data_IF_266172095280
#
_entry.id   IF_266172095280
#
_cell.length_a   1.000
_cell.length_b   1.000
_cell.length_c   1.000
_cell.angle_alpha   90.00
_cell.angle_beta   90.00
_cell.angle_gamma   90.00
#
_symmetry.space_group_name_H-M   'P 1'
#
loop_
_entity.id
_entity.type
_entity.pdbx_description
1 polymer ?
#
# COMPACT_ATOMS: atom_id res chain seq x y z
N UNK A 1 -51.76 -1.32 25.96
CA UNK A 1 -51.06 -0.94 25.44
C UNK A 1 -51.09 -1.35 23.68
N UNK A 2 -50.91 -0.51 22.42
CA UNK A 2 -50.80 -0.85 20.81
C UNK A 2 -49.67 -1.75 21.01
N UNK A 3 -49.76 -2.72 20.11
CA UNK A 3 -48.61 -3.69 19.31
C UNK A 3 -47.78 -2.55 18.49
N UNK A 4 -46.37 -2.70 19.25
CA UNK A 4 -45.31 -2.16 17.88
C UNK A 4 -45.71 -2.34 16.39
N UNK A 5 -45.81 -0.86 16.23
CA UNK A 5 -45.45 -1.02 14.10
C UNK A 5 -44.49 -1.79 13.46
N UNK A 6 -44.12 -2.24 12.58
CA UNK A 6 -43.30 -2.96 11.83
C UNK A 6 -41.99 -2.13 11.87
N UNK A 7 -42.15 -0.59 11.93
CA UNK A 7 -41.09 0.30 11.32
C UNK A 7 -40.92 0.71 12.64
N UNK A 8 -41.45 0.42 13.87
CA UNK A 8 -41.08 0.33 14.97
C UNK A 8 -39.49 -0.58 15.53
N UNK A 9 -40.24 -1.44 15.35
CA UNK A 9 -39.42 -2.76 15.41
C UNK A 9 -38.41 -2.96 14.65
N UNK A 10 -38.65 -2.56 13.29
CA UNK A 10 -36.82 -2.24 12.42
C UNK A 10 -35.91 -1.31 12.87
N UNK A 11 -36.68 -0.34 14.01
CA UNK A 11 -35.83 0.85 14.04
C UNK A 11 -34.91 0.26 15.57
N UNK A 12 -35.46 -0.40 16.25
CA UNK A 12 -35.07 -1.39 17.64
C UNK A 12 -33.89 -2.45 16.93
N UNK A 13 -34.50 -3.46 15.89
CA UNK A 13 -33.37 -3.88 15.15
C UNK A 13 -32.17 -3.37 14.86
N UNK A 14 -31.92 -2.18 14.15
CA UNK A 14 -31.30 -1.35 14.00
C UNK A 14 -30.54 -0.70 14.73
N UNK A 15 -31.10 -0.58 16.14
CA UNK A 15 -30.65 -0.38 17.45
C UNK A 15 -29.63 -1.36 18.45
N UNK A 16 -30.42 -2.39 18.33
CA UNK A 16 -29.47 -3.57 18.90
C UNK A 16 -28.50 -3.90 17.65
N UNK A 17 -28.75 -3.77 16.53
CA UNK A 17 -27.90 -4.85 15.24
C UNK A 17 -26.18 -3.89 16.38
N UNK A 18 -26.28 -2.42 16.93
CA UNK A 18 -25.31 -1.57 16.47
C UNK A 18 -24.69 -1.77 17.93
N UNK A 19 -25.26 -2.23 18.70
CA UNK A 19 -24.80 -2.60 20.60
C UNK A 19 -24.00 -4.22 19.95
N UNK A 20 -23.64 -5.20 18.86
CA UNK A 20 -23.05 -5.97 18.35
C UNK A 20 -23.83 -7.31 19.04
N UNK A 21 -24.61 -7.27 19.53
CA UNK A 21 -25.73 -8.48 20.16
C UNK A 21 -26.11 -9.22 19.04
N UNK A 22 -25.64 -10.29 18.27
CA UNK A 22 -25.83 -10.97 17.67
C UNK A 22 -27.03 -11.47 17.76
N UNK A 23 -28.00 -11.80 18.90
CA UNK A 23 -28.96 -12.97 19.06
C UNK A 23 -29.87 -12.34 19.27
N UNK A 24 -29.50 -11.22 20.22
CA UNK A 24 -30.94 -9.82 19.94
C UNK A 24 -31.44 -9.57 18.44
N UNK A 25 -30.27 -9.16 17.83
CA UNK A 25 -30.59 -8.42 16.44
C UNK A 25 -31.46 -9.64 16.05
N UNK A 26 -30.95 -10.51 15.88
CA UNK A 26 -31.80 -11.58 14.95
C UNK A 26 -33.25 -11.87 15.51
N UNK A 27 -33.27 -11.89 16.80
CA UNK A 27 -34.59 -12.15 17.73
C UNK A 27 -35.63 -10.74 17.25
N UNK A 28 -34.92 -9.45 17.12
CA UNK A 28 -35.46 -7.93 17.00
C UNK A 28 -36.03 -8.28 15.54
N UNK A 29 -34.96 -8.34 14.43
CA UNK A 29 -35.57 -8.74 13.24
C UNK A 29 -36.81 -9.58 12.56
N UNK A 30 -36.53 -11.02 13.40
CA UNK A 30 -37.49 -11.70 13.48
C UNK A 30 -39.12 -11.29 13.58
N UNK A 31 -38.96 -10.85 14.69
CA UNK A 31 -40.57 -9.64 14.88
C UNK A 31 -40.80 -8.69 14.28
N UNK A 32 -39.61 -8.17 13.70
CA UNK A 32 -39.99 -7.28 12.60
C UNK A 32 -40.32 -7.63 11.12
N UNK A 33 -40.20 -8.55 10.74
CA UNK A 33 -40.51 -9.53 9.53
C UNK A 33 -41.80 -9.91 10.05
N UNK A 34 -42.31 -10.53 11.31
CA UNK A 34 -43.42 -11.08 11.25
C UNK A 34 -44.95 -10.10 11.42
N UNK A 35 -44.33 -8.41 11.65
CA UNK A 35 -44.80 -7.36 11.74
C UNK A 35 -45.50 -6.87 10.73
N UNK A 36 -44.14 -7.27 9.67
CA UNK A 36 -44.41 -6.87 8.50
C UNK A 36 -45.05 -7.82 7.50
N UNK A 37 -44.68 -8.81 6.94
CA UNK A 37 -45.96 -9.78 6.62
C UNK A 37 -47.26 -9.73 6.35
N UNK A 38 -48.06 -8.98 7.61
CA UNK A 38 -49.45 -8.45 6.92
C UNK A 38 -49.80 -6.55 7.25
N UNK A 39 -48.55 -6.26 7.72
CA UNK A 39 -48.48 -5.05 6.51
C UNK A 39 -48.41 -4.44 5.12
N UNK A 40 -48.04 -3.02 4.49
CA UNK A 40 -48.15 -2.96 3.68
C UNK A 40 -46.75 -3.27 3.13
N UNK A 41 -46.14 -3.95 1.77
CA UNK A 41 -45.35 -4.23 1.04
C UNK A 41 -44.15 -3.70 0.81
N UNK A 42 -43.98 -2.32 1.10
CA UNK A 42 -43.15 -1.68 0.91
C UNK A 42 -42.53 -1.59 2.39
N UNK A 43 -43.26 -2.15 3.54
CA UNK A 43 -42.42 -2.30 4.69
C UNK A 43 -42.03 -3.26 4.99
N UNK A 44 -42.47 -4.55 4.68
CA UNK A 44 -41.54 -5.84 4.74
C UNK A 44 -40.47 -5.67 3.32
N UNK A 45 -40.57 -5.13 2.67
CA UNK A 45 -39.81 -4.55 1.63
C UNK A 45 -38.08 -4.23 2.37
N UNK A 46 -38.24 -2.94 3.37
CA UNK A 46 -37.48 -2.47 3.87
C UNK A 46 -37.07 -3.27 5.36
N UNK A 47 -38.21 -3.80 5.57
CA UNK A 47 -37.38 -5.02 6.76
C UNK A 47 -36.54 -6.26 6.20
N UNK A 48 -36.92 -6.58 4.96
CA UNK A 48 -36.21 -7.69 4.11
C UNK A 48 -34.39 -7.24 4.09
N UNK A 49 -34.87 -6.09 3.33
CA UNK A 49 -33.40 -5.21 2.96
C UNK A 49 -32.73 -5.32 4.19
N UNK A 50 -33.04 -4.46 5.12
CA UNK A 50 -31.78 -4.30 6.03
C UNK A 50 -31.49 -5.53 7.14
N UNK A 51 -32.65 -6.41 7.02
CA UNK A 51 -31.99 -7.94 7.45
C UNK A 51 -31.14 -8.61 6.74
N UNK A 52 -31.35 -8.80 4.80
CA UNK A 52 -30.74 -9.15 4.48
C UNK A 52 -29.01 -8.74 4.50
N UNK A 53 -28.87 -7.39 4.87
CA UNK A 53 -27.63 -6.42 4.77
C UNK A 53 -27.01 -6.89 5.81
N UNK A 54 -27.67 -6.95 7.09
CA UNK A 54 -27.11 -7.17 8.43
C UNK A 54 -26.49 -8.82 8.35
N UNK A 55 -27.37 -9.89 8.14
CA UNK A 55 -26.95 -10.89 7.77
C UNK A 55 -25.78 -11.29 6.54
N UNK A 56 -25.88 -10.68 5.66
CA UNK A 56 -24.29 -10.66 4.73
C UNK A 56 -23.06 -9.93 5.46
N UNK A 57 -23.41 -9.13 6.54
CA UNK A 57 -22.50 -8.67 7.13
C UNK A 57 -21.98 -9.81 8.34
N UNK A 58 -22.57 -10.29 8.62
CA UNK A 58 -22.36 -11.80 9.08
C UNK A 58 -21.98 -12.67 8.77
N UNK A 59 -22.07 -12.25 7.64
CA UNK A 59 -21.50 -14.06 6.68
C UNK A 59 -22.41 -14.96 6.62
N UNK A 60 -24.10 -14.60 6.75
CA UNK A 60 -24.97 -15.25 6.70
C UNK A 60 -25.60 -15.92 5.57
N UNK A 61 -24.89 -16.09 4.51
CA UNK A 61 -25.39 -15.80 3.09
C UNK A 61 -26.79 -16.60 2.87
N UNK A 62 -26.74 -18.06 3.29
CA UNK A 62 -28.09 -18.54 2.81
C UNK A 62 -29.62 -17.45 3.16
N UNK A 63 -29.80 -17.38 4.21
CA UNK A 63 -30.80 -16.88 4.78
C UNK A 63 -30.86 -15.21 4.45
N UNK A 64 -29.59 -14.45 3.75
CA UNK A 64 -29.77 -12.85 2.98
C UNK A 64 -29.97 -13.64 1.66
N UNK A 65 -29.33 -14.34 0.96
CA UNK A 65 -29.64 -14.63 -0.25
C UNK A 65 -31.45 -14.68 -0.19
N UNK A 66 -32.03 -16.14 0.82
CA UNK A 66 -33.52 -16.05 0.23
C UNK A 66 -34.06 -14.97 0.96
N UNK A 67 -34.09 -14.24 1.93
CA UNK A 67 -34.89 -12.71 1.77
C UNK A 67 -34.00 -11.63 0.99
N UNK A 68 -33.17 -11.55 0.03
CA UNK A 68 -33.15 -10.62 -1.36
C UNK A 68 -34.37 -11.25 -2.47
N UNK A 69 -33.80 -12.67 -2.95
CA UNK A 69 -34.84 -13.07 -3.55
C UNK A 69 -36.46 -12.88 -3.17
N UNK A 70 -36.35 -13.18 -2.35
CA UNK A 70 -38.21 -12.90 -1.80
C UNK A 70 -38.66 -11.18 -2.12
N UNK A 71 -37.70 -10.44 -2.01
CA UNK A 71 -37.36 -9.07 -2.27
C UNK A 71 -37.67 -8.64 -3.18
N UNK A 72 -36.47 -9.70 -4.00
CA UNK A 72 -36.82 -9.49 -5.82
C UNK A 72 -37.99 -9.15 -6.18
N UNK A 73 -38.96 -10.83 -6.06
CA UNK A 73 -40.05 -11.26 -6.51
C UNK A 73 -41.29 -10.40 -5.68
N UNK A 74 -41.31 -9.78 -4.87
CA UNK A 74 -42.01 -9.26 -4.46
C UNK A 74 -41.44 -7.88 -5.27
N UNK A 75 -40.66 -7.26 -5.78
CA UNK A 75 -40.88 -5.62 -6.66
C UNK A 75 -40.91 -6.12 -8.12
N UNK A 76 -40.71 -7.59 -8.39
CA UNK A 76 -41.35 -8.09 -9.78
C UNK A 76 -43.15 -8.09 -10.13
N UNK A 77 -43.68 -8.58 -8.96
CA UNK A 77 -44.47 -9.01 -9.08
C UNK A 77 -45.77 -7.67 -8.34
N UNK A 78 -45.22 -6.98 -7.68
CA UNK A 78 -45.74 -5.93 -7.57
C UNK A 78 -45.90 -4.73 -9.10
N UNK A 79 -45.56 -5.37 -9.99
CA UNK A 79 -45.57 -4.17 -11.28
C UNK A 79 -45.27 -2.84 -10.91
N UNK A 80 -44.39 -2.23 -9.96
CA UNK A 80 -44.11 -1.31 -9.93
C UNK A 80 -43.49 -0.55 -10.83
N UNK A 81 -44.11 0.70 -11.46
CA UNK A 81 -43.36 1.13 -12.95
C UNK A 81 -42.29 1.63 -12.60
N UNK A 82 -41.65 1.19 -11.65
CA UNK A 82 -40.34 1.51 -11.31
C UNK A 82 -39.05 0.76 -11.46
N UNK A 83 -38.47 0.32 -12.55
CA UNK A 83 -37.21 -0.48 -13.00
C UNK A 83 -35.89 -0.28 -12.05
N UNK A 84 -36.11 1.29 -11.63
CA UNK A 84 -35.00 1.31 -10.37
C UNK A 84 -35.04 0.61 -9.76
N UNK A 85 -36.28 0.04 -9.08
CA UNK A 85 -36.49 -0.65 -7.63
C UNK A 85 -36.24 -2.31 -8.28
N UNK A 86 -36.49 -2.37 -8.81
CA UNK A 86 -35.50 -3.84 -9.63
C UNK A 86 -34.42 -4.13 -9.77
N UNK A 87 -33.64 -3.11 -10.57
CA UNK A 87 -32.22 -3.06 -10.42
C UNK A 87 -31.80 -3.10 -9.06
N UNK A 88 -32.09 -1.83 -8.07
CA UNK A 88 -31.42 -2.22 -6.90
C UNK A 88 -32.00 -3.68 -5.84
N UNK A 89 -32.73 -4.52 -6.12
CA UNK A 89 -33.01 -5.08 -5.68
C UNK A 89 -31.77 -6.42 -6.33
N UNK A 90 -32.02 -6.40 -7.72
CA UNK A 90 -31.05 -7.11 -8.16
C UNK A 90 -29.31 -7.34 -7.81
N UNK A 91 -29.08 -5.73 -7.63
CA UNK A 91 -27.85 -5.65 -7.36
C UNK A 91 -27.44 -6.11 -5.81
N UNK A 92 -28.46 -5.56 -4.49
CA UNK A 92 -28.39 -6.66 -3.28
C UNK A 92 -28.28 -8.12 -3.39
N UNK A 93 -28.68 -8.45 -4.33
CA UNK A 93 -28.91 -10.15 -4.27
C UNK A 93 -27.35 -10.37 -4.84
N UNK A 94 -27.03 -9.71 -5.87
CA UNK A 94 -25.56 -10.33 -6.99
C UNK A 94 -24.43 -10.18 -5.89
N UNK A 95 -24.46 -8.73 -5.04
CA UNK A 95 -23.68 -8.74 -4.14
C UNK A 95 -23.75 -9.95 -3.00
N UNK A 96 -24.89 -9.80 -2.44
CA UNK A 96 -24.87 -11.42 -1.59
C UNK A 96 -24.31 -12.73 -2.53
N UNK A 97 -24.66 -12.85 -3.36
CA UNK A 97 -24.43 -14.27 -4.00
C UNK A 97 -22.83 -14.25 -4.21
N UNK A 98 -22.20 -13.27 -4.53
CA UNK A 98 -21.06 -13.25 -4.63
C UNK A 98 -20.30 -13.42 -3.79
N UNK A 99 -20.75 -12.81 -2.22
CA UNK A 99 -20.61 -12.94 -1.69
C UNK A 99 -20.13 -14.30 -0.76
N UNK A 100 -20.98 -15.36 -0.81
CA UNK A 100 -21.41 -16.72 -1.40
C UNK A 100 -20.70 -17.73 -2.11
N UNK A 101 -19.81 -16.79 -3.10
CA UNK A 101 -19.05 -17.28 -3.81
C UNK A 101 -20.39 -17.95 -5.20
N UNK A 102 -21.31 -17.39 -5.26
CA UNK A 102 -22.21 -17.89 -6.13
C UNK A 102 -21.85 -17.09 -7.61
N UNK A 103 -21.19 -16.87 -8.23
CA UNK A 103 -20.59 -15.97 -8.91
C UNK A 103 -21.35 -15.75 -10.25
N UNK A 104 -21.67 -17.37 -10.49
CA UNK A 104 -22.55 -17.05 -11.84
C UNK A 104 -23.41 -16.43 -11.88
N UNK A 105 -24.29 -16.92 -11.29
CA UNK A 105 -25.69 -16.28 -10.76
C UNK A 105 -25.80 -14.72 -10.80
N UNK A 106 -24.96 -14.37 -9.66
CA UNK A 106 -24.36 -13.09 -9.87
C UNK A 106 -24.43 -12.52 -10.77
N UNK A 107 -23.26 -12.93 -11.15
CA UNK A 107 -23.40 -11.91 -13.05
C UNK A 107 -24.45 -12.07 -13.67
N UNK A 108 -24.65 -12.92 -14.05
CA UNK A 108 -26.17 -13.03 -15.12
C UNK A 108 -26.96 -12.04 -14.45
N UNK A 109 -27.49 -11.97 -13.25
CA UNK A 109 -28.55 -10.95 -12.73
C UNK A 109 -27.63 -9.50 -12.74
N UNK A 110 -26.53 -9.27 -12.90
CA UNK A 110 -25.80 -7.86 -13.22
C UNK A 110 -25.95 -7.53 -14.52
N UNK A 111 -26.06 -8.65 -15.48
CA UNK A 111 -26.47 -8.62 -17.19
C UNK A 111 -27.50 -8.27 -17.24
N UNK A 112 -28.90 -8.84 -16.52
CA UNK A 112 -30.04 -8.19 -16.37
C UNK A 112 -30.35 -6.90 -16.46
N UNK A 113 -29.37 -6.43 -14.78
CA UNK A 113 -29.37 -4.96 -14.19
C UNK A 113 -28.95 -4.03 -15.29
N UNK A 114 -28.03 -4.32 -15.83
CA UNK A 114 -27.36 -3.34 -17.19
C UNK A 114 -28.29 -3.67 -18.34
N UNK A 115 -29.33 -4.15 -18.42
CA UNK A 115 -29.63 -4.47 -19.70
C UNK A 115 -31.45 -3.43 -19.40
N UNK A 116 -31.90 -3.84 -18.21
CA UNK A 116 -32.80 -2.71 -17.59
C UNK A 116 -32.22 -1.31 -17.06
N UNK A 117 -31.40 -0.79 -17.37
CA UNK A 117 -30.54 0.59 -16.42
C UNK A 117 -30.47 0.85 -18.44
N UNK A 118 -29.92 0.11 -19.56
CA UNK A 118 -30.17 0.42 -20.89
C UNK A 118 -31.36 0.89 -21.29
N UNK A 119 -32.35 0.34 -20.75
CA UNK A 119 -33.87 0.25 -21.87
C UNK A 119 -34.65 1.20 -20.86
N UNK A 120 -34.48 1.86 -19.90
CA UNK A 120 -34.94 2.81 -19.16
C UNK A 120 -34.15 4.16 -18.48
N UNK A 121 -34.82 5.31 -18.11
CA UNK A 121 -33.54 6.39 -17.05
C UNK A 121 -34.04 5.94 -16.05
N UNK A 122 -32.39 5.43 -15.49
CA UNK A 122 -32.41 5.23 -13.62
C UNK A 122 -31.21 6.18 -13.45
N UNK A 123 -30.95 6.18 -12.25
CA UNK A 123 -30.30 7.05 -11.11
C UNK A 123 -28.61 6.70 -12.04
N UNK A 124 -28.33 7.50 -11.96
CA UNK A 124 -26.26 6.92 -12.03
C UNK A 124 -25.79 6.14 -11.43
N UNK A 125 -26.00 6.16 -9.49
CA UNK A 125 -25.82 5.01 -9.13
C UNK A 125 -26.07 3.50 -9.10
N UNK A 126 -27.40 3.31 -9.90
CA UNK A 126 -27.94 1.97 -9.71
C UNK A 126 -27.04 1.62 -10.98
N UNK A 127 -26.60 2.44 -12.31
CA UNK A 127 -26.09 2.07 -13.36
C UNK A 127 -24.66 2.12 -13.45
N UNK A 128 -23.91 3.15 -12.51
CA UNK A 128 -22.44 2.67 -12.06
C UNK A 128 -22.60 1.32 -11.15
N UNK A 129 -23.21 0.84 -10.36
CA UNK A 129 -23.07 0.06 -9.20
C UNK A 129 -23.06 -1.28 -9.67
N UNK A 130 -24.10 -1.19 -10.89
CA UNK A 130 -23.93 -2.53 -11.71
C UNK A 130 -22.89 -2.79 -12.81
N UNK A 131 -22.47 -1.74 -13.14
CA UNK A 131 -20.77 -1.97 -13.71
C UNK A 131 -19.96 -2.48 -13.12
N UNK A 132 -19.62 -1.75 -12.05
CA UNK A 132 -18.55 -1.88 -10.86
C UNK A 132 -18.78 -3.32 -10.42
N UNK A 133 -20.00 -3.89 -10.23
CA UNK A 133 -20.29 -5.34 -9.83
C UNK A 133 -19.71 -5.93 -11.07
N UNK A 134 -19.94 -5.97 -12.12
CA UNK A 134 -19.61 -6.93 -12.99
C UNK A 134 -17.93 -6.27 -13.63
N UNK A 135 -17.68 -5.53 -13.17
CA UNK A 135 -16.25 -5.39 -13.43
C UNK A 135 -15.34 -6.27 -12.71
N UNK A 136 -15.87 -6.18 -11.24
CA UNK A 136 -14.90 -7.03 -9.99
C UNK A 136 -14.93 -9.18 -11.05
N UNK A 137 -15.94 -9.20 -11.62
CA UNK A 137 -15.76 -10.80 -11.69
C UNK A 137 -14.82 -10.75 -13.19
N UNK A 138 -14.65 -9.31 -13.81
CA UNK A 138 -13.95 -9.45 -14.98
C UNK A 138 -11.97 -9.46 -14.57
N UNK A 139 -12.34 -8.45 -13.21
CA UNK A 139 -11.03 -8.57 -12.73
C UNK A 139 -10.72 -9.59 -11.70
N UNK A 140 -11.45 -10.69 -11.37
CA UNK A 140 -11.07 -11.93 -10.68
C UNK A 140 -10.32 -12.77 -12.33
N UNK A 141 -11.27 -12.96 -13.11
CA UNK A 141 -10.75 -13.50 -13.95
C UNK A 141 -9.57 -12.33 -15.17
N UNK A 142 -9.32 -11.21 -14.86
CA UNK A 142 -7.76 -11.13 -15.01
C UNK A 142 -8.11 -10.59 -16.29
N UNK A 143 -9.63 -10.36 -17.10
CA UNK A 143 -10.12 -9.49 -18.16
C UNK A 143 -10.11 -8.58 -18.11
N UNK A 144 -8.51 -7.38 -17.92
CA UNK A 144 -8.57 -6.07 -17.50
C UNK A 144 -8.77 -5.19 -18.16
N UNK A 145 -9.36 -5.36 -19.67
CA UNK A 145 -9.67 -4.56 -21.16
C UNK A 145 -11.34 -4.16 -20.91
N UNK A 146 -11.86 -5.82 -20.62
CA UNK A 146 -13.28 -5.69 -20.12
C UNK A 146 -13.48 -4.68 -18.98
N UNK A 147 -12.70 -4.92 -17.87
CA UNK A 147 -13.10 -4.51 -16.35
C UNK A 147 -12.46 -3.03 -16.94
N UNK A 148 -12.17 -2.41 -17.35
CA UNK A 148 -11.55 -1.04 -18.11
C UNK A 148 -12.69 -0.46 -18.39
N UNK A 149 -13.28 -1.28 -19.68
CA UNK A 149 -14.51 -1.05 -20.30
C UNK A 149 -15.48 -0.57 -19.93
N UNK A 150 -15.96 -1.51 -18.66
CA UNK A 150 -16.84 -1.04 -17.69
C UNK A 150 -16.93 0.25 -16.85
N UNK A 151 -15.49 0.11 -16.53
CA UNK A 151 -15.57 1.51 -15.04
C UNK A 151 -15.53 2.33 -15.80
N UNK A 152 -15.04 2.32 -17.10
CA UNK A 152 -15.24 3.92 -17.92
C UNK A 152 -16.19 4.41 -18.28
N UNK A 153 -17.27 3.43 -18.33
CA UNK A 153 -19.35 3.37 -18.52
C UNK A 153 -19.53 3.94 -17.53
N UNK A 154 -19.05 3.02 -15.84
CA UNK A 154 -19.76 3.89 -15.09
C UNK A 154 -19.01 5.23 -14.68
N UNK A 155 -18.17 5.31 -14.53
CA UNK A 155 -17.62 6.39 -14.08
C UNK A 155 -18.08 7.82 -15.51
N UNK A 156 -18.75 7.36 -16.79
CA UNK A 156 -19.17 8.43 -17.46
C UNK A 156 -20.43 8.92 -17.19
N UNK A 157 -20.98 7.53 -16.13
CA UNK A 157 -22.46 7.74 -15.54
C UNK A 157 -22.72 8.66 -14.45
N UNK A 158 -21.73 8.55 -13.90
CA UNK A 158 -22.02 9.32 -12.38
C UNK A 158 -21.13 10.61 -13.07
N UNK A 159 -20.44 11.35 -14.04
CA UNK A 159 -19.93 12.18 -14.55
C UNK A 159 -20.49 13.25 -15.07
N UNK A 160 -22.14 12.60 -15.81
CA UNK A 160 -23.49 12.72 -16.32
C UNK A 160 -23.96 13.35 -15.40
N UNK A 161 -24.12 12.75 -13.97
CA UNK A 161 -25.30 13.18 -13.33
C UNK A 161 -24.48 14.39 -12.23
N UNK A 162 -25.54 15.86 -12.01
CA UNK A 162 -24.81 16.49 -11.43
C UNK A 162 -25.40 16.77 -9.55
N UNK A 163 -26.17 15.14 -9.56
CA UNK A 163 -26.32 15.14 -8.03
C UNK A 163 -25.58 14.08 -7.83
N UNK A 164 -24.77 13.36 -8.51
CA UNK A 164 -23.44 12.52 -8.29
C UNK A 164 -22.66 13.16 -6.53
N UNK A 165 -23.13 12.48 -5.52
CA UNK A 165 -21.82 12.52 -4.81
C UNK A 165 -20.67 12.78 -4.76
N UNK A 166 -19.85 14.07 -4.15
CA UNK A 166 -18.35 13.50 -4.71
C UNK A 166 -17.19 12.67 -4.39
N UNK A 167 -18.03 12.28 -3.19
CA UNK A 167 -17.17 10.92 -2.64
C UNK A 167 -17.41 9.79 -3.38
N UNK A 168 -18.82 9.42 -4.45
CA UNK A 168 -18.86 8.26 -4.71
C UNK A 168 -17.97 8.72 -6.10
N UNK A 169 -18.05 9.89 -6.70
CA UNK A 169 -17.59 9.96 -7.94
C UNK A 169 -16.13 9.56 -8.24
N UNK A 170 -15.43 10.04 -6.91
CA UNK A 170 -14.43 10.25 -6.38
C UNK A 170 -13.60 8.74 -6.28
N UNK A 171 -14.33 7.73 -5.72
CA UNK A 171 -13.88 6.59 -5.45
C UNK A 171 -14.04 5.79 -6.75
N UNK A 172 -15.16 5.82 -7.89
CA UNK A 172 -14.99 6.11 -9.11
C UNK A 172 -13.91 5.61 -9.90
N UNK A 173 -13.41 7.27 -9.73
CA UNK A 173 -12.13 7.27 -10.37
C UNK A 173 -11.04 6.30 -9.96
N UNK A 174 -11.05 6.39 -8.58
CA UNK A 174 -10.00 5.63 -7.85
C UNK A 174 -9.80 4.16 -8.30
N UNK A 175 -10.94 3.69 -8.53
CA UNK A 175 -11.42 2.27 -9.18
C UNK A 175 -10.84 1.95 -10.18
N UNK A 176 -11.41 3.34 -11.44
CA UNK A 176 -11.02 3.21 -12.70
C UNK A 176 -9.92 3.45 -12.91
N UNK A 177 -8.90 4.47 -11.97
CA UNK A 177 -7.35 4.86 -12.49
C UNK A 177 -6.78 3.72 -11.76
N UNK A 178 -6.86 2.67 -10.49
CA UNK A 178 -6.56 1.20 -10.88
C UNK A 178 -6.47 0.56 -11.86
N UNK A 179 -7.56 -0.13 -12.61
CA UNK A 179 -7.86 -0.69 -13.94
C UNK A 179 -6.98 -0.31 -14.90
N UNK A 180 -6.72 1.43 -15.15
CA UNK A 180 -6.19 1.80 -16.19
C UNK A 180 -4.41 1.21 -15.72
N UNK A 181 -4.31 1.59 -14.49
CA UNK A 181 -3.03 0.88 -14.27
C UNK A 181 -2.57 -0.24 -14.58
N UNK A 182 -3.63 -1.47 -14.23
CA UNK A 182 -3.80 -2.83 -14.66
C UNK A 182 -3.16 -2.94 -16.60
N UNK A 183 -4.18 -2.15 -17.62
CA UNK A 183 -3.89 -2.15 -18.59
C UNK A 183 -3.10 -1.55 -19.20
N UNK A 184 -2.05 -0.60 -18.02
CA UNK A 184 -0.57 0.16 -18.57
C UNK A 184 -1.25 1.62 -19.20
N UNK A 185 -2.06 2.41 -19.08
CA UNK A 185 -3.01 3.24 -19.21
C UNK A 185 -2.37 4.25 -18.44
N UNK A 186 -1.40 4.72 -18.13
CA UNK A 186 -0.73 5.48 -16.80
C UNK A 186 -1.53 6.58 -17.21
N UNK A 187 -1.27 7.75 -18.61
CA UNK A 187 -1.72 8.86 -18.58
C UNK A 187 -3.07 9.29 -17.37
N UNK A 188 -4.16 7.95 -18.34
CA UNK A 188 -5.61 8.18 -17.74
C UNK A 188 -5.51 7.92 -16.38
N UNK A 189 -4.87 6.53 -15.63
CA UNK A 189 -4.42 6.85 -14.52
C UNK A 189 -3.88 8.08 -13.50
N UNK A 190 -3.14 8.79 -13.66
CA UNK A 190 -2.76 9.59 -13.37
C UNK A 190 -3.25 11.07 -13.20
N UNK A 191 -4.19 10.80 -14.39
CA UNK A 191 -5.21 12.22 -14.29
C UNK A 191 -6.81 11.84 -13.44
N UNK A 192 -6.95 10.15 -13.44
CA UNK A 192 -7.69 9.92 -12.35
C UNK A 192 -7.63 10.15 -10.95
N UNK A 193 -6.84 9.71 -10.74
CA UNK A 193 -5.52 9.64 -9.40
C UNK A 193 -5.88 11.10 -8.80
N UNK A 194 -5.30 11.94 -9.35
CA UNK A 194 -4.98 13.50 -9.03
C UNK A 194 -6.27 14.01 -8.71
N UNK A 195 -7.39 13.59 -9.44
CA UNK A 195 -8.77 14.13 -9.24
C UNK A 195 -9.53 13.76 -8.08
N UNK A 196 -9.70 11.72 -7.93
CA UNK A 196 -10.08 11.55 -7.14
C UNK A 196 -9.26 11.30 -5.35
N UNK A 197 -7.88 11.51 -5.25
CA UNK A 197 -7.04 11.40 -3.92
C UNK A 197 -8.04 12.64 -2.94
N UNK A 198 -7.89 13.90 -3.76
CA UNK A 198 -7.64 14.86 -2.72
C UNK A 198 -9.28 15.42 -2.05
N UNK A 199 -10.41 14.53 -2.76
CA UNK A 199 -11.85 14.62 -2.38
C UNK A 199 -11.75 13.08 -1.69
N UNK A 200 -11.41 11.90 -2.08
CA UNK A 200 -11.24 10.86 -0.69
C UNK A 200 -10.40 11.19 1.05
N UNK A 201 -9.40 11.55 0.60
CA UNK A 201 -8.64 12.54 1.38
C UNK A 201 -9.20 12.80 2.72
N UNK A 202 -10.08 14.35 2.19
CA UNK A 202 -10.88 14.91 3.08
C UNK A 202 -12.73 14.18 3.55
N UNK A 203 -12.67 12.88 3.03
CA UNK A 203 -13.56 12.44 3.29
C UNK A 203 -14.05 11.69 4.44
N UNK A 204 -14.70 11.92 5.73
CA UNK A 204 -14.40 10.79 6.78
C UNK A 204 -14.61 9.81 6.71
N UNK A 205 -15.56 8.91 6.16
CA UNK A 205 -15.51 7.96 5.70
C UNK A 205 -14.73 6.70 5.46
N UNK A 206 -13.54 7.67 4.61
CA UNK A 206 -12.75 6.82 4.16
C UNK A 206 -11.25 7.00 5.19
N UNK A 207 -11.48 8.10 5.91
CA UNK A 207 -10.08 8.48 6.97
C UNK A 207 -9.54 6.88 7.29
N UNK A 208 -10.21 5.58 7.51
CA UNK A 208 -9.47 4.52 7.61
C UNK A 208 -9.04 3.53 6.68
N UNK A 209 -9.78 4.05 5.24
CA UNK A 209 -9.26 2.96 4.45
C UNK A 209 -7.91 3.07 3.50
N UNK A 210 -7.27 1.71 3.69
CA UNK A 210 -5.45 1.62 3.19
C UNK A 210 -5.17 2.03 2.16
N UNK A 211 -6.40 1.68 1.18
CA UNK A 211 -6.99 2.16 -0.33
C UNK A 211 -5.82 3.50 -0.82
N UNK A 212 -6.14 4.48 0.30
CA UNK A 212 -5.98 6.24 0.17
C UNK A 212 -4.33 6.47 0.32
N UNK A 213 -3.78 5.72 0.82
CA UNK A 213 -2.07 5.78 0.89
C UNK A 213 -1.42 5.06 -0.57
N UNK A 214 -2.08 3.84 -0.57
CA UNK A 214 -1.64 3.45 -1.88
C UNK A 214 -1.78 3.90 -3.09
N UNK A 215 -3.18 4.63 -3.66
CA UNK A 215 -3.44 5.48 -4.35
C UNK A 215 -2.12 6.62 -5.03
N UNK A 216 -2.07 7.18 -3.20
CA UNK A 216 -0.81 8.50 -3.54
C UNK A 216 0.17 7.83 -3.57
N UNK A 217 0.76 6.28 -3.71
CA UNK A 217 2.08 6.05 -3.42
C UNK A 217 1.71 5.92 -5.01
N UNK A 218 0.86 5.62 -6.09
CA UNK A 218 1.25 5.41 -7.16
C UNK A 218 1.01 6.64 -8.09
N UNK A 219 0.18 7.83 -7.69
CA UNK A 219 0.24 9.10 -8.51
C UNK A 219 2.03 9.36 -8.05
N UNK A 220 2.37 9.22 -6.83
CA UNK A 220 3.47 9.89 -7.06
C UNK A 220 4.98 9.00 -8.16
N UNK A 221 4.50 7.59 -7.60
CA UNK A 221 5.35 7.11 -8.96
C UNK A 221 5.22 7.61 -10.63
N UNK A 222 4.10 7.63 -10.62
CA UNK A 222 3.36 7.91 -12.52
C UNK A 222 4.29 9.57 -12.38
N UNK A 223 4.41 10.28 -11.02
CA UNK A 223 5.22 12.05 -11.81
C UNK A 223 6.63 11.32 -12.21
N UNK A 224 7.06 10.43 -10.92
CA UNK A 224 8.61 10.24 -10.90
C UNK A 224 9.12 9.44 -12.35
N UNK A 225 7.97 8.69 -12.55
CA UNK A 225 8.58 8.07 -14.15
C UNK A 225 8.35 9.10 -15.46
N UNK A 226 7.91 10.37 -15.09
CA UNK A 226 7.54 11.71 -16.02
C UNK A 226 8.83 12.80 -15.84
N UNK A 227 9.17 12.29 -14.92
CA UNK A 227 10.30 13.52 -14.60
C UNK A 227 10.01 14.63 -13.71
N UNK A 228 8.62 14.08 -13.11
CA UNK A 228 8.33 15.47 -12.52
C UNK A 228 8.50 15.03 -10.73
N UNK A 229 10.25 14.83 -10.16
CA UNK A 229 10.90 14.73 -9.03
C UNK A 229 9.73 15.36 -7.85
N UNK A 230 9.74 16.57 -8.13
CA UNK A 230 9.04 17.49 -6.72
C UNK A 230 7.44 16.71 -6.44
N UNK A 231 7.04 17.15 -7.63
CA UNK A 231 5.42 16.14 -7.73
C UNK A 231 5.47 14.75 -6.35
N UNK A 232 6.51 13.79 -7.55
CA UNK A 232 6.99 12.37 -6.30
C UNK A 232 6.96 12.86 -4.97
N UNK A 233 7.65 13.25 -5.18
CA UNK A 233 7.91 13.71 -3.57
C UNK A 233 7.17 13.97 -2.37
N UNK A 234 6.34 14.91 -3.09
CA UNK A 234 5.17 15.79 -2.04
C UNK A 234 4.23 14.57 -2.09
N UNK A 235 3.69 13.80 -3.11
CA UNK A 235 3.26 12.61 -3.06
C UNK A 235 3.21 11.59 -2.31
N UNK A 236 4.85 11.08 -2.67
CA UNK A 236 4.90 9.95 -1.73
C UNK A 236 5.00 10.21 -0.36
N UNK A 237 4.96 11.69 0.10
CA UNK A 237 5.31 11.98 1.46
C UNK A 237 3.60 11.92 2.26
N UNK A 238 2.68 12.17 1.43
CA UNK A 238 1.43 12.39 1.62
C UNK A 238 0.78 10.82 1.62
N UNK A 239 1.04 10.02 1.11
CA UNK A 239 1.29 8.25 1.20
C UNK A 239 2.11 7.91 2.52
N UNK A 240 3.08 8.02 2.81
CA UNK A 240 3.75 8.24 4.32
C UNK A 240 2.75 8.72 5.55
N UNK A 241 2.55 9.93 5.13
CA UNK A 241 1.59 10.20 6.68
C UNK A 241 0.44 10.06 6.67
N UNK A 242 -0.08 9.42 5.64
CA UNK A 242 -1.51 8.43 5.68
C UNK A 242 -1.47 7.03 5.79
N UNK A 243 -0.33 6.83 5.58
CA UNK A 243 -0.12 5.19 6.29
C UNK A 243 -0.22 5.44 7.33
N UNK A 244 0.89 5.72 7.97
CA UNK A 244 1.31 6.31 9.81
C UNK A 244 0.05 6.78 10.32
N UNK A 245 -0.81 8.29 9.55
CA UNK A 245 -2.19 7.82 10.17
C UNK A 245 -2.93 6.92 10.64
N UNK A 246 -3.23 5.76 9.58
CA UNK A 246 -3.78 4.83 9.38
C UNK A 246 -3.83 3.38 10.57
N UNK A 247 -2.15 3.67 10.48
CA UNK A 247 -1.66 2.61 11.74
C UNK A 247 -1.59 3.23 12.91
N UNK A 248 -1.52 4.23 13.37
CA UNK A 248 -2.04 4.81 14.69
C UNK A 248 -3.38 5.03 15.02
N UNK A 249 -4.44 4.84 14.35
CA UNK A 249 -5.93 4.65 14.12
C UNK A 249 -6.58 3.34 14.48
N UNK A 250 -5.59 2.29 14.72
CA UNK A 250 -6.20 0.63 14.66
C UNK A 250 -5.67 0.29 15.31
N UNK A 251 -6.10 -0.29 16.32
CA UNK A 251 -6.04 -0.81 18.05
C UNK A 251 -5.32 -2.57 17.38
N UNK A 252 -3.93 -2.22 17.36
CA UNK A 252 -3.40 -3.83 17.06
C UNK A 252 -3.66 -3.79 15.67
N UNK A 253 -2.87 -2.59 15.06
CA UNK A 253 -2.38 -2.73 13.25
C UNK A 253 -1.52 -3.75 13.07
N UNK A 254 -1.77 -4.63 11.89
CA UNK A 254 -1.73 -5.68 11.45
C UNK A 254 -0.08 -5.64 11.01
N UNK A 255 0.84 -6.07 11.14
CA UNK A 255 1.95 -6.10 10.86
C UNK A 255 2.40 -5.29 8.92
N UNK A 256 1.98 -6.42 8.20
CA UNK A 256 1.86 -5.65 7.03
C UNK A 256 1.65 -4.34 7.01
N UNK A 257 0.80 -3.66 7.52
CA UNK A 257 0.21 -2.01 7.71
C UNK A 257 1.42 -1.54 8.04
N UNK A 258 2.70 -1.82 9.72
CA UNK A 258 3.79 -0.87 9.60
C UNK A 258 4.51 -1.64 8.71
N UNK A 259 4.85 -2.57 7.72
CA UNK A 259 6.03 -2.64 6.54
C UNK A 259 5.52 -1.60 5.47
N UNK A 260 3.92 -1.48 5.04
CA UNK A 260 3.91 -0.45 4.58
C UNK A 260 3.98 0.89 4.35
N UNK A 261 4.09 1.36 5.88
CA UNK A 261 3.96 2.78 6.63
C UNK A 261 5.54 2.62 6.25
N UNK A 262 6.79 1.79 6.45
CA UNK A 262 8.05 2.16 6.03
C UNK A 262 8.52 2.13 4.61
N UNK A 263 7.98 1.22 3.93
CA UNK A 263 7.82 1.40 2.47
C UNK A 263 7.74 2.72 1.69
N UNK A 264 6.40 3.33 1.71
CA UNK A 264 6.10 4.83 2.35
C UNK A 264 6.98 5.32 2.49
N UNK A 265 7.38 5.13 3.53
CA UNK A 265 8.49 6.35 3.88
C UNK A 265 9.54 6.18 2.90
N UNK A 266 10.41 4.61 3.00
CA UNK A 266 11.52 5.08 2.11
C UNK A 266 11.17 5.34 0.53
N UNK A 267 9.98 5.36 -0.21
CA UNK A 267 9.86 5.95 -1.31
C UNK A 267 9.93 7.21 -1.25
N UNK A 268 9.57 8.06 -0.44
CA UNK A 268 9.31 9.00 -0.10
C UNK A 268 10.70 9.71 -0.38
N UNK A 269 11.46 9.42 1.10
CA UNK A 269 12.65 9.72 1.06
C UNK A 269 13.75 9.54 -0.20
N UNK A 270 13.69 8.46 -0.67
CA UNK A 270 14.02 8.59 -2.52
C UNK A 270 13.61 9.67 -3.37
N UNK A 271 12.43 9.78 -3.52
CA UNK A 271 11.59 10.99 -4.04
C UNK A 271 12.18 12.11 -3.52
N UNK A 272 12.71 12.81 -2.58
CA UNK A 272 12.63 13.60 -1.69
C UNK A 272 14.42 13.52 -2.10
N UNK A 273 15.25 12.64 -2.00
CA UNK A 273 16.87 13.08 -2.64
C UNK A 273 17.39 13.26 -3.98
N UNK A 274 16.14 12.04 -4.68
CA UNK A 274 16.45 12.78 -6.12
C UNK A 274 15.58 14.20 -6.81
N UNK A 275 14.43 14.36 -6.30
CA UNK A 275 14.25 16.22 -5.99
C UNK A 275 15.23 17.40 -5.24
N UNK A 276 16.42 16.50 -5.07
CA UNK A 276 17.50 17.48 -4.22
C UNK A 276 17.02 18.11 -3.13
N UNK A 277 16.34 16.99 -2.05
CA UNK A 277 16.21 17.62 -0.74
C UNK A 277 16.77 16.96 -0.20
N UNK A 278 17.88 16.75 0.10
CA UNK A 278 18.78 15.39 1.39
C UNK A 278 18.31 15.31 2.18
N UNK A 279 17.94 17.03 3.14
CA UNK A 279 17.31 16.80 4.75
C UNK A 279 16.02 16.64 4.86
N UNK A 280 15.37 16.63 3.61
CA UNK A 280 13.99 15.88 3.93
C UNK A 280 13.74 14.77 3.95
N UNK A 281 14.57 13.96 2.92
CA UNK A 281 15.09 12.41 3.05
C UNK A 281 15.78 11.98 4.57
N UNK A 282 16.53 12.54 5.40
CA UNK A 282 17.31 12.26 6.28
C UNK A 282 16.25 12.42 7.37
N UNK A 283 15.20 13.39 7.55
CA UNK A 283 13.92 13.17 8.27
C UNK A 283 13.06 12.61 7.79
N UNK A 284 12.86 11.70 6.68
CA UNK A 284 12.09 10.66 6.45
C UNK A 284 12.10 9.21 6.96
N UNK A 285 13.42 9.12 6.73
CA UNK A 285 13.87 7.61 6.76
C UNK A 285 14.25 7.68 8.83
N UNK A 286 14.55 9.26 9.33
CA UNK A 286 14.46 8.93 11.01
C UNK A 286 12.75 8.31 11.38
N UNK A 287 11.94 9.51 10.86
CA UNK A 287 10.80 9.06 11.13
C UNK A 287 10.34 7.68 10.95
N UNK A 288 10.92 6.85 9.89
CA UNK A 288 10.59 5.32 9.46
C UNK A 288 11.34 4.57 10.85
N UNK A 289 12.48 5.53 11.08
CA UNK A 289 12.82 4.09 11.95
C UNK A 289 12.62 4.27 13.78
N UNK A 290 12.34 5.43 14.33
CA UNK A 290 11.22 5.46 15.17
C UNK A 290 10.24 4.76 15.31
N UNK A 291 9.36 4.52 13.76
CA UNK A 291 8.36 3.80 13.68
C UNK A 291 8.41 2.64 13.50
N UNK A 292 9.42 1.75 13.36
CA UNK A 292 9.99 0.84 13.07
C UNK A 292 10.39 0.15 14.97
N UNK A 293 11.25 1.08 15.44
CA UNK A 293 11.34 0.99 16.71
C UNK A 293 10.26 0.84 17.83
N UNK A 294 9.03 1.58 17.47
CA UNK A 294 8.40 1.44 18.43
C UNK A 294 6.92 0.30 17.75
N UNK A 295 7.06 -0.12 16.71
CA UNK A 295 5.77 -0.89 15.96
C UNK A 295 6.45 -2.48 15.96
N UNK A 296 7.74 -3.07 16.23
CA UNK A 296 8.21 -4.19 15.68
C UNK A 296 8.71 -4.70 17.34
N UNK A 297 8.79 -4.70 18.13
CA UNK A 297 9.07 -4.42 19.13
C UNK A 297 9.91 -6.25 19.86
N UNK A 298 9.37 -7.56 18.71
CA UNK A 298 9.77 -8.92 18.52
C UNK A 298 10.74 -8.67 17.76
N UNK A 299 10.70 -8.11 16.86
CA UNK A 299 11.67 -7.96 15.57
C UNK A 299 12.59 -6.96 15.58
N UNK A 300 14.06 -6.46 15.98
CA UNK A 300 14.75 -5.87 15.22
C UNK A 300 15.18 -5.68 14.63
N UNK A 301 14.60 -6.37 13.30
CA UNK A 301 15.65 -6.30 12.00
C UNK A 301 14.95 -4.77 11.37
N UNK A 302 13.64 -4.53 10.85
CA UNK A 302 13.08 -3.31 10.33
C UNK A 302 14.01 -2.21 10.89
N UNK A 303 13.97 -2.15 12.42
CA UNK A 303 14.40 -0.50 12.93
C UNK A 303 15.96 -0.67 12.59
N UNK A 304 16.79 -1.70 12.38
CA UNK A 304 18.07 -1.77 11.75
C UNK A 304 18.28 -1.62 10.48
N UNK A 305 17.27 -2.11 9.65
CA UNK A 305 17.21 -1.78 8.60
C UNK A 305 16.94 -0.43 7.90
N UNK A 306 16.01 0.10 8.36
CA UNK A 306 15.61 1.75 8.15
C UNK A 306 16.68 2.55 9.15
N UNK A 307 17.17 2.27 10.15
CA UNK A 307 18.44 2.61 10.17
C UNK A 307 19.45 3.11 9.27
N UNK A 308 20.05 1.84 8.90
CA UNK A 308 20.92 1.40 7.66
C UNK A 308 20.50 2.57 6.74
N UNK A 309 19.44 2.73 6.12
CA UNK A 309 18.71 3.51 5.11
C UNK A 309 19.20 4.71 5.85
N UNK A 310 18.86 5.05 6.84
CA UNK A 310 19.25 6.60 7.17
C UNK A 310 20.53 7.13 7.60
N UNK A 311 21.11 6.36 7.91
CA UNK A 311 23.04 6.78 7.64
C UNK A 311 23.39 6.57 6.38
N UNK A 312 22.73 6.44 5.27
CA UNK A 312 23.09 6.69 4.03
C UNK A 312 23.06 8.01 3.62
N UNK A 313 22.44 8.76 4.35
CA UNK A 313 21.91 10.34 4.04
C UNK A 313 22.57 10.95 5.32
N UNK A 314 22.84 10.86 6.45
CA UNK A 314 23.57 11.22 7.61
C UNK A 314 24.86 10.98 6.45
N UNK A 315 25.56 10.05 6.29
CA UNK A 315 27.00 9.72 5.86
C UNK A 315 27.30 10.44 4.47
N UNK A 316 26.42 10.90 3.63
CA UNK A 316 26.02 11.87 2.73
C UNK A 316 25.85 12.98 3.07
N UNK A 317 25.64 13.43 4.16
CA UNK A 317 25.94 14.64 4.67
C UNK A 317 26.79 15.13 5.03
N UNK A 318 28.12 13.95 5.33
CA UNK A 318 29.25 14.39 5.96
C UNK A 318 29.27 14.28 7.37
N UNK A 319 27.94 14.20 8.07
CA UNK A 319 27.91 14.05 9.42
C UNK A 319 28.54 13.13 10.16
N UNK A 320 29.90 12.71 9.85
CA UNK A 320 30.33 11.08 10.66
C UNK A 320 30.36 10.84 11.80
N UNK A 321 30.44 12.30 12.76
CA UNK A 321 30.11 12.14 14.28
C UNK A 321 28.80 12.14 14.55
N UNK A 322 27.89 12.16 13.99
CA UNK A 322 26.87 12.08 14.39
C UNK A 322 26.21 10.31 13.92
N UNK A 323 27.09 9.72 12.52
CA UNK A 323 26.78 8.03 12.02
C UNK A 323 27.66 7.77 12.97
N UNK A 324 28.68 8.19 13.66
CA UNK A 324 29.64 6.56 14.32
C UNK A 324 28.71 6.24 15.58
N UNK A 325 27.62 6.52 16.05
CA UNK A 325 27.42 6.02 17.17
C UNK A 325 25.87 4.92 16.67
N UNK A 326 25.15 5.41 15.88
CA UNK A 326 24.31 5.17 14.79
C UNK A 326 24.22 3.31 14.15
N UNK A 327 25.72 3.68 13.64
CA UNK A 327 26.27 2.90 12.53
C UNK A 327 26.93 1.34 13.56
N UNK A 328 27.29 1.87 14.54
CA UNK A 328 27.60 0.91 15.47
C UNK A 328 27.22 -0.01 16.38
N UNK A 329 25.23 1.18 16.46
CA UNK A 329 23.99 0.26 16.96
C UNK A 329 23.76 -0.96 15.56
N UNK A 330 23.85 -0.54 14.54
CA UNK A 330 23.72 -1.27 13.58
C UNK A 330 24.55 -2.51 13.19
N UNK A 331 25.77 -2.65 13.51
CA UNK A 331 26.65 -3.29 13.22
C UNK A 331 26.18 -4.49 14.38
N UNK A 332 26.55 -3.88 15.59
CA UNK A 332 25.90 -4.78 17.15
C UNK A 332 24.56 -5.70 17.21
N UNK A 333 23.75 -4.90 16.74
CA UNK A 333 22.59 -5.68 16.36
C UNK A 333 22.37 -6.71 15.45
N UNK A 334 22.73 -6.32 13.89
CA UNK A 334 23.04 -7.08 13.04
C UNK A 334 23.97 -8.49 13.51
N UNK A 335 24.99 -8.47 14.56
CA UNK A 335 26.26 -9.44 14.97
C UNK A 335 25.34 -10.42 15.66
N UNK A 336 24.38 -9.82 16.68
CA UNK A 336 23.16 -10.54 17.67
C UNK A 336 22.15 -11.28 16.89
N UNK A 337 22.08 -10.08 15.85
CA UNK A 337 20.70 -11.47 14.93
C UNK A 337 21.53 -12.72 14.11
N UNK A 338 22.29 -12.54 13.92
CA UNK A 338 23.08 -13.29 11.99
C UNK A 338 24.24 -14.20 12.69
N UNK A 339 25.16 -13.70 13.81
CA UNK A 339 26.18 -14.14 13.77
C UNK A 339 27.53 -13.65 13.29
N UNK A 340 28.66 -13.23 13.73
CA UNK A 340 29.70 -12.86 13.75
C UNK A 340 30.49 -12.82 11.88
N UNK A 341 29.95 -13.59 11.77
CA UNK A 341 30.46 -13.97 9.57
C UNK A 341 29.87 -13.95 9.01
N UNK A 342 28.56 -13.01 9.79
CA UNK A 342 27.06 -13.54 8.22
C UNK A 342 27.73 -12.28 7.54
N UNK A 343 27.16 -12.98 5.90
CA UNK A 343 27.77 -11.86 4.80
C UNK A 343 27.39 -10.26 5.10
N UNK A 344 25.70 -10.15 5.45
CA UNK A 344 25.16 -8.57 5.97
C UNK A 344 25.79 -8.00 6.82
N UNK A 345 26.82 -8.41 7.70
CA UNK A 345 27.74 -7.55 8.48
C UNK A 345 28.98 -7.02 7.10
N UNK A 346 28.61 -7.51 6.14
CA UNK A 346 29.87 -6.91 5.30
C UNK A 346 29.96 -4.98 5.02
N UNK A 347 28.77 -4.67 4.69
CA UNK A 347 28.31 -3.09 4.30
C UNK A 347 28.00 -2.50 5.75
N UNK A 348 27.75 -2.81 6.48
CA UNK A 348 27.36 -2.43 7.89
C UNK A 348 29.08 -1.69 8.50
N UNK A 349 29.98 -2.75 8.58
CA UNK A 349 31.89 -2.55 9.03
C UNK A 349 31.93 -2.01 8.00
N UNK A 350 32.09 -1.92 6.67
CA UNK A 350 33.05 -1.41 5.50
C UNK A 350 32.19 0.53 5.74
N UNK A 351 30.82 0.60 6.14
CA UNK A 351 30.17 1.70 6.45
C UNK A 351 31.18 2.64 7.15
N UNK A 352 31.00 1.55 8.79
CA UNK A 352 31.52 2.06 9.76
C UNK A 352 33.15 2.21 9.34
N UNK A 353 34.15 1.75 8.79
CA UNK A 353 35.09 2.05 8.30
C UNK A 353 34.91 3.34 7.82
N UNK A 354 34.50 3.42 6.78
CA UNK A 354 34.56 4.48 6.08
C UNK A 354 34.23 6.23 7.15
N UNK A 355 33.44 6.05 7.91
CA UNK A 355 32.99 6.98 9.04
C UNK A 355 33.91 7.25 9.94
N UNK A 356 34.76 5.48 10.62
CA UNK A 356 36.07 5.70 11.46
C UNK A 356 37.31 6.68 10.44
N UNK A 357 37.69 6.68 9.42
CA UNK A 357 38.28 7.25 8.61
C UNK A 357 38.51 8.29 8.12
N UNK A 358 36.98 9.07 8.18
CA UNK A 358 36.75 10.34 8.42
C UNK A 358 37.32 11.04 9.64
N UNK A 359 36.99 10.43 10.86
CA UNK A 359 37.11 11.07 12.03
C UNK A 359 38.62 11.01 12.56
N UNK A 360 39.38 10.29 11.50
CA UNK A 360 40.85 10.20 12.12
C UNK A 360 40.92 8.84 12.97
N UNK A 361 40.49 8.38 12.65
CA UNK A 361 40.09 6.72 13.63
C UNK A 361 40.84 5.87 13.09
N UNK A 362 41.97 5.64 12.25
CA UNK A 362 42.27 4.77 11.33
C UNK A 362 42.76 3.34 11.42
N UNK A 363 43.37 3.30 13.04
CA UNK A 363 43.15 2.06 13.41
C UNK A 363 42.18 0.86 13.38
N UNK A 364 41.15 1.41 13.80
CA UNK A 364 39.88 1.17 13.85
C UNK A 364 39.32 1.19 12.54
N UNK A 365 39.68 1.85 11.51
CA UNK A 365 38.53 1.82 10.07
C UNK A 365 39.37 0.61 9.78
N UNK A 366 40.98 0.86 10.11
CA UNK A 366 41.27 -1.00 9.20
C UNK A 366 40.66 -2.14 9.46
N UNK A 367 40.32 -2.15 10.64
CA UNK A 367 39.64 -3.26 11.27
C UNK A 367 38.45 -3.40 11.13
N UNK A 368 37.86 -2.34 11.28
CA UNK A 368 36.16 -2.59 9.96
C UNK A 368 36.22 -2.90 8.42
N UNK A 369 37.38 -2.34 8.01
CA UNK A 369 37.52 -2.83 6.48
C UNK A 369 37.97 -4.49 6.55
N UNK A 370 38.38 -5.04 6.85
CA UNK A 370 39.32 -6.36 7.13
C UNK A 370 37.90 -7.24 7.70
N UNK A 371 37.44 -6.70 8.44
CA UNK A 371 36.02 -7.67 8.96
C UNK A 371 34.77 -7.52 7.77
N UNK A 372 34.94 -6.50 7.18
CA UNK A 372 33.87 -6.28 5.88
C UNK A 372 34.31 -6.79 4.99
N UNK A 373 35.84 -7.50 4.44
CA UNK A 373 36.29 -8.35 3.80
C UNK A 373 35.74 -9.58 4.44
N UNK A 374 36.27 -10.07 5.80
CA UNK A 374 36.12 -11.38 5.65
C UNK A 374 34.82 -12.05 6.06
N UNK A 375 33.85 -11.02 6.30
CA UNK A 375 32.45 -11.38 5.91
C UNK A 375 32.05 -11.82 4.46
N UNK A 376 32.50 -11.20 4.02
CA UNK A 376 32.35 -11.30 2.26
C UNK A 376 33.44 -12.72 1.47
N UNK A 377 34.70 -13.14 1.87
CA UNK A 377 35.53 -14.02 1.54
C UNK A 377 35.37 -15.50 0.98
N UNK A 378 34.20 -15.29 1.84
CA UNK A 378 33.20 -17.07 1.86
C UNK A 378 32.38 -16.81 0.95
N UNK A 379 31.97 -16.17 0.49
CA UNK A 379 30.72 -15.99 -0.44
C UNK A 379 31.49 -15.83 -1.75
N UNK A 380 30.83 -16.01 -2.90
CA UNK A 380 30.96 -15.62 -4.36
C UNK A 380 31.27 -14.39 -4.68
N UNK A 381 31.94 -13.96 -4.78
CA UNK A 381 32.89 -12.37 -5.27
C UNK A 381 31.51 -11.33 -5.35
N UNK A 382 31.43 -10.18 -4.75
CA UNK A 382 30.80 -9.46 -4.76
C UNK A 382 30.92 -8.29 -5.12
N UNK A 383 30.26 -7.31 -5.89
CA UNK A 383 30.83 -5.70 -6.19
C UNK A 383 31.09 -4.87 -4.50
N UNK A 384 30.57 -5.98 -3.54
CA UNK A 384 30.51 -5.04 -1.97
C UNK A 384 31.88 -5.74 -1.58
N UNK A 385 32.36 -6.66 -2.00
CA UNK A 385 34.03 -7.17 -1.62
C UNK A 385 34.89 -6.71 -2.23
N UNK A 386 35.08 -5.95 -3.17
CA UNK A 386 35.86 -4.98 -4.11
C UNK A 386 36.00 -3.57 -3.07
N UNK A 387 35.05 -3.18 -2.77
CA UNK A 387 34.47 -1.65 -2.21
C UNK A 387 35.40 -1.64 -0.99
N UNK A 388 35.52 -2.71 -0.15
CA UNK A 388 35.90 -3.15 1.42
C UNK A 388 38.14 -2.77 1.23
N UNK A 389 38.21 -3.45 0.30
CA UNK A 389 39.93 -3.42 -0.26
C UNK A 389 40.07 -2.14 -0.76
N UNK A 390 39.15 -1.42 -1.67
CA UNK A 390 39.07 -0.15 -2.46
C UNK A 390 39.28 0.68 -0.77
N UNK A 391 38.52 1.04 -0.14
CA UNK A 391 38.83 1.32 1.41
C UNK A 391 39.58 0.84 2.02
N UNK A 392 40.30 0.10 1.79
CA UNK A 392 41.68 -0.34 2.15
C UNK A 392 43.00 0.14 1.92
N UNK A 393 43.31 0.17 0.57
CA UNK A 393 43.44 0.88 -0.05
C UNK A 393 44.07 2.38 0.22
N UNK A 394 42.77 3.13 -0.09
CA UNK A 394 42.74 4.51 0.34
C UNK A 394 42.91 4.64 1.65
N UNK A 395 42.96 3.63 2.52
CA UNK A 395 43.40 4.54 4.02
C UNK A 395 44.62 4.00 4.46
N UNK A 396 45.52 3.14 3.35
CA UNK A 396 47.24 2.83 3.35
C UNK A 396 48.01 4.14 2.60
N UNK A 397 47.07 4.54 1.88
CA UNK A 397 47.68 5.64 1.03
C UNK A 397 47.25 7.12 1.68
N UNK A 398 46.85 7.32 2.37
CA UNK A 398 46.31 8.45 3.46
C UNK A 398 47.66 8.36 4.83
N UNK A 399 47.94 7.14 4.97
CA UNK A 399 48.81 6.49 6.23
C UNK A 399 50.22 6.26 5.45
N UNK A 400 50.29 6.82 4.37
CA UNK A 400 51.82 6.92 3.85
C UNK A 400 52.23 4.94 3.27
N UNK A 401 51.76 3.71 3.61
CA UNK A 401 52.11 2.95 2.90
C UNK A 401 51.80 2.51 1.73
N UNK A 402 52.34 3.00 1.03
CA UNK A 402 52.07 2.65 -0.61
C UNK A 402 51.92 1.31 -0.99
N UNK A 403 53.45 0.68 -0.45
CA UNK A 403 53.20 -0.98 -1.00
C UNK A 403 52.14 -1.82 -0.92
N UNK A 404 51.37 -1.75 0.79
CA UNK A 404 49.77 -2.09 1.01
C UNK A 404 49.15 -1.46 0.35
N UNK A 405 48.87 0.09 0.06
CA UNK A 405 47.47 0.40 -0.67
C UNK A 405 47.89 -0.14 -1.76
N UNK A 406 48.73 -0.25 -2.71
CA UNK A 406 48.84 -1.11 -3.94
C UNK A 406 48.47 -2.91 -3.90
N UNK A 407 49.34 -3.24 -3.16
CA UNK A 407 48.31 -4.73 -2.72
C UNK A 407 47.40 -4.65 -2.33
N UNK A 408 46.25 -3.63 -2.09
CA UNK A 408 44.89 -3.78 -1.79
C UNK A 408 44.14 -3.63 -3.01
N UNK A 409 44.58 -2.53 -3.67
CA UNK A 409 43.83 -1.98 -4.61
C UNK A 409 43.88 -3.03 -5.85
N UNK A 410 45.45 -3.61 -6.20
CA UNK A 410 45.25 -5.04 -6.92
C UNK A 410 44.19 -5.97 -6.74
N UNK A 411 44.04 -5.86 -5.58
CA UNK A 411 42.59 -7.13 -5.19
C UNK A 411 41.65 -6.40 -4.67
N UNK A 412 40.99 -5.41 -5.34
CA UNK A 412 40.14 -4.83 -5.18
C UNK A 412 40.00 -5.21 -6.89
N UNK A 413 40.86 -4.52 -7.73
CA UNK A 413 40.87 -4.53 -9.36
C UNK A 413 40.32 -6.42 -9.47
N UNK A 414 40.94 -7.27 -9.05
CA UNK A 414 40.55 -8.66 -9.39
C UNK A 414 39.48 -8.62 -9.17
N UNK A 415 38.54 -8.15 -8.24
CA UNK A 415 37.17 -8.05 -7.92
C UNK A 415 36.47 -7.47 -8.73
N UNK A 416 36.63 -6.25 -8.66
CA UNK A 416 35.98 -5.09 -9.65
C UNK A 416 35.64 -5.35 -10.81
N UNK A 417 36.53 -5.13 -11.46
CA UNK A 417 37.00 -5.35 -13.24
C UNK A 417 36.05 -6.36 -13.99
N UNK A 418 36.02 -7.61 -13.10
CA UNK A 418 35.27 -8.42 -13.80
C UNK A 418 33.56 -8.38 -13.91
N UNK A 419 33.21 -7.77 -12.71
CA UNK A 419 31.70 -7.16 -12.30
C UNK A 419 31.45 -5.59 -13.05
N UNK A 420 32.00 -5.08 -12.70
CA UNK A 420 31.52 -3.27 -13.27
C UNK A 420 32.00 -3.47 -14.94
N UNK A 421 32.82 -3.91 -15.28
CA UNK A 421 33.93 -3.48 -16.20
C UNK A 421 35.19 -2.74 -16.18
N UNK A 422 36.05 -2.58 -17.16
CA UNK A 422 37.00 -1.89 -16.75
C UNK A 422 36.54 -0.11 -17.33
N UNK A 423 35.63 0.38 -17.67
CA UNK A 423 35.23 2.06 -17.71
C UNK A 423 34.72 2.25 -16.30
N UNK A 424 34.49 1.47 -15.76
CA UNK A 424 33.64 1.76 -14.40
C UNK A 424 33.95 2.90 -13.87
N UNK A 425 33.68 3.72 -13.17
CA UNK A 425 34.40 5.25 -12.88
C UNK A 425 35.27 4.41 -11.47
N UNK A 426 35.03 3.56 -10.40
CA UNK A 426 35.53 2.84 -9.56
C UNK A 426 36.27 2.21 -9.80
N UNK A 427 36.39 1.28 -10.84
CA UNK A 427 37.79 0.46 -11.58
C UNK A 427 38.65 1.78 -11.62
N UNK A 428 38.52 2.82 -12.92
CA UNK A 428 39.46 3.69 -13.01
C UNK A 428 39.89 4.47 -11.92
N UNK A 429 39.44 4.81 -10.81
CA UNK A 429 39.56 5.32 -9.37
C UNK A 429 40.87 4.07 -8.97
N UNK A 430 40.28 3.00 -8.66
CA UNK A 430 41.13 1.99 -8.26
C UNK A 430 42.27 1.70 -9.05
N UNK A 431 42.67 1.74 -10.03
CA UNK A 431 43.95 1.67 -11.19
C UNK A 431 44.55 2.75 -11.20
N UNK A 432 44.29 4.17 -10.67
CA UNK A 432 44.91 5.27 -10.40
C UNK A 432 45.46 4.96 -9.30
N UNK A 433 44.46 4.69 -8.42
CA UNK A 433 45.42 4.72 -6.99
C UNK A 433 46.32 3.67 -7.05
N UNK A 434 46.27 2.38 -7.61
CA UNK A 434 47.53 1.31 -7.49
C UNK A 434 48.79 1.95 -8.92
N UNK A 435 48.58 3.05 -9.44
CA UNK A 435 49.51 3.59 -10.09
C UNK A 435 50.07 4.36 -9.40
N UNK A 436 49.04 5.16 -8.69
CA UNK A 436 49.98 6.33 -7.62
C UNK A 436 50.50 5.80 -6.44
N UNK A 437 50.73 4.85 -6.59
CA UNK A 437 51.46 3.95 -5.42
C UNK A 437 52.60 3.11 -5.95
N UNK A 438 53.34 4.10 -6.61
CA UNK A 438 54.31 3.24 -7.18
C UNK A 438 55.53 4.71 -7.26
#
# INVERSE_FOLDING_TARGET
>A
MANPSASELLNKALATAATGDVTATKADFDKAMKAAEFGDGGTLDHVMHAYAAYLRAQREFPKAIQLNRMRLDLRRLAKREEPGLIVDGILDLAITLRGAGENLEAEALLHEAIAMAEASPMPSALVANALIYLSMHHLERKEFAKELALLERALKAREADPTCPPAELALTRDQTAKACLRAKDFPRARELLSQALPVLDTTPQFDLDPNIPQGWLALATLCAEQGNLPAAARHARQAFERARKLASKLPHAPTELHFFVLQTAHQAATYAAMAQQPAEAAQLTWEAHEHAKANFAGNPLPALETLQIHLNYVIGAGEFAKAEPLMRQVVAGKMMLLGEDHLDLSVPFNNLGFILMNLGKDAEAETCFRKAWAACVRAPATEHNGHALKNLGLLYQKQGKTAEATAEFKAALAVLEPQLGAEHPVVKMVRAGAASSR
#
